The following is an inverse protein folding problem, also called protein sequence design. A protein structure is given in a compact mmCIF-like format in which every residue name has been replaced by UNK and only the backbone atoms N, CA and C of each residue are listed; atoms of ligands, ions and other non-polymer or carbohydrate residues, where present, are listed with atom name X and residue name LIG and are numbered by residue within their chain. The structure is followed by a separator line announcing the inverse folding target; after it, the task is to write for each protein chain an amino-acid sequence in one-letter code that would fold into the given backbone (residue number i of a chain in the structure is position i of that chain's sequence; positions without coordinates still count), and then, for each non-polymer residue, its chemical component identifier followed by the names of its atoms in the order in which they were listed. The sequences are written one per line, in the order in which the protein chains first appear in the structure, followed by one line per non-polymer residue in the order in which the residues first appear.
data_IF_131801031464
#
_entry.id   IF_131801031464
#
_cell.length_a   1.000
_cell.length_b   1.000
_cell.length_c   1.000
_cell.angle_alpha   90.00
_cell.angle_beta   90.00
_cell.angle_gamma   90.00
#
_symmetry.space_group_name_H-M   'P 1'
#
loop_
_entity.id
_entity.type
_entity.pdbx_description
1 polymer ?
#
# COMPACT_ATOMS: atom_id res chain seq x y z
N UNK A 1 8.21 -26.12 -22.35
CA UNK A 1 8.64 -25.19 -21.94
C UNK A 1 8.22 -24.66 -20.00
N UNK A 2 9.31 -24.71 -19.36
CA UNK A 2 8.24 -24.60 -17.49
C UNK A 2 8.07 -23.24 -17.62
N UNK A 3 7.62 -22.50 -16.63
CA UNK A 3 7.34 -21.90 -16.01
C UNK A 3 8.12 -21.40 -14.76
N UNK A 4 9.09 -20.82 -14.53
CA UNK A 4 9.47 -20.39 -12.79
C UNK A 4 9.70 -18.59 -12.37
N UNK A 5 8.90 -18.75 -10.88
CA UNK A 5 8.82 -17.57 -10.72
C UNK A 5 9.76 -17.47 -9.67
N UNK A 6 10.19 -15.93 -9.81
CA UNK A 6 11.43 -16.12 -8.62
C UNK A 6 10.59 -14.75 -7.99
N UNK A 7 10.93 -15.15 -6.57
CA UNK A 7 10.05 -14.12 -5.23
C UNK A 7 10.89 -13.42 -4.23
N UNK A 8 11.34 -12.61 -3.43
CA UNK A 8 12.13 -12.32 -2.76
C UNK A 8 12.08 -13.09 -1.45
N UNK A 9 13.45 -13.31 -0.56
CA UNK A 9 13.44 -13.88 1.09
C UNK A 9 12.52 -13.84 1.40
N UNK A 10 11.35 -12.57 1.69
CA UNK A 10 10.27 -12.81 2.40
C UNK A 10 9.11 -13.53 2.13
N UNK A 11 9.75 -14.09 0.97
CA UNK A 11 8.77 -15.34 0.57
C UNK A 11 9.10 -16.77 0.45
N UNK A 12 9.81 -16.98 1.55
CA UNK A 12 11.03 -18.16 1.52
C UNK A 12 10.07 -19.88 1.55
N UNK A 13 9.09 -19.56 2.37
CA UNK A 13 7.74 -20.39 2.40
C UNK A 13 7.15 -21.10 1.31
N UNK A 14 6.88 -20.03 0.26
CA UNK A 14 6.33 -19.98 -0.91
C UNK A 14 7.02 -20.21 -1.86
N UNK A 15 8.39 -19.65 -1.80
CA UNK A 15 9.28 -20.13 -2.86
C UNK A 15 9.45 -21.79 -3.21
N UNK A 16 9.06 -22.74 -2.14
CA UNK A 16 9.34 -24.19 -1.94
C UNK A 16 8.31 -25.02 -3.02
N UNK A 17 7.51 -24.15 -3.22
CA UNK A 17 6.34 -25.00 -4.59
C UNK A 17 7.07 -25.12 -5.41
N UNK A 18 6.44 -25.89 -6.32
CA UNK A 18 7.08 -26.45 -8.10
C UNK A 18 6.68 -25.15 -8.42
N UNK A 19 8.18 -24.59 -9.65
CA UNK A 19 7.94 -23.62 -10.25
C UNK A 19 8.01 -22.58 -9.69
N UNK A 20 8.43 -22.48 -8.32
CA UNK A 20 9.04 -21.00 -7.76
C UNK A 20 10.41 -21.69 -7.31
N UNK A 21 11.56 -20.58 -7.32
CA UNK A 21 12.38 -20.13 -6.28
C UNK A 21 12.77 -19.30 -5.92
N UNK A 22 13.48 -18.34 -4.34
CA UNK A 22 14.01 -17.48 -4.29
C UNK A 22 14.78 -16.93 -4.87
N UNK A 23 14.89 -15.28 -4.55
CA UNK A 23 16.17 -14.49 -5.48
C UNK A 23 17.27 -15.11 -5.19
N UNK A 24 17.80 -16.07 -3.87
CA UNK A 24 18.99 -15.83 -3.75
C UNK A 24 19.31 -17.68 -4.51
N UNK A 25 18.02 -18.39 -4.45
CA UNK A 25 18.75 -19.28 -5.60
C UNK A 25 18.79 -18.98 -6.88
N UNK A 26 17.75 -17.93 -7.39
CA UNK A 26 18.23 -17.48 -8.77
C UNK A 26 19.92 -17.23 -9.06
N UNK A 27 19.86 -16.65 -7.81
CA UNK A 27 21.29 -15.58 -8.30
C UNK A 27 22.35 -16.80 -8.09
N UNK A 28 22.59 -18.01 -6.81
CA UNK A 28 23.09 -19.05 -6.90
C UNK A 28 23.62 -19.78 -8.49
N UNK A 29 21.84 -20.36 -9.11
CA UNK A 29 22.00 -20.84 -10.28
C UNK A 29 22.67 -19.64 -11.21
N UNK A 30 22.77 -18.67 -11.37
CA UNK A 30 23.48 -17.54 -12.30
C UNK A 30 24.57 -17.21 -12.14
N UNK A 31 25.27 -17.60 -10.91
CA UNK A 31 26.37 -17.50 -10.47
C UNK A 31 27.43 -18.48 -10.31
N UNK A 32 26.68 -19.62 -10.95
CA UNK A 32 27.55 -20.99 -10.62
C UNK A 32 28.38 -21.19 -11.75
N UNK A 33 29.02 -22.72 -12.36
CA UNK A 33 29.39 -22.85 -13.45
C UNK A 33 28.53 -22.56 -14.21
N UNK A 34 29.20 -23.58 -15.37
CA UNK A 34 27.90 -23.83 -16.83
C UNK A 34 27.06 -25.14 -16.38
N UNK A 35 27.20 -26.34 -15.38
CA UNK A 35 26.63 -26.80 -15.25
C UNK A 35 25.17 -26.78 -14.28
N UNK A 36 25.94 -25.86 -13.62
CA UNK A 36 24.67 -24.68 -12.87
C UNK A 36 23.63 -24.21 -13.42
N UNK A 37 24.01 -23.78 -14.84
CA UNK A 37 22.68 -23.17 -15.77
C UNK A 37 22.03 -24.24 -16.27
N UNK A 38 22.31 -25.98 -16.62
CA UNK A 38 21.62 -26.69 -16.68
C UNK A 38 20.01 -26.84 -16.22
N UNK A 39 19.69 -26.18 -14.68
CA UNK A 39 17.99 -26.67 -14.48
C UNK A 39 17.13 -25.24 -15.20
N UNK A 40 18.04 -24.18 -15.49
CA UNK A 40 17.71 -23.11 -16.17
C UNK A 40 17.07 -23.26 -17.73
N UNK A 41 17.70 -24.12 -18.25
CA UNK A 41 17.45 -24.62 -19.76
C UNK A 41 16.07 -24.79 -19.98
N UNK A 42 15.43 -24.13 -21.09
CA UNK A 42 13.75 -25.05 -21.28
C UNK A 42 12.85 -23.85 -20.19
N UNK A 43 13.53 -23.17 -19.64
CA UNK A 43 12.02 -22.56 -18.45
C UNK A 43 11.87 -20.98 -19.14
N UNK A 44 11.11 -20.47 -18.12
CA UNK A 44 10.87 -19.41 -18.71
C UNK A 44 10.73 -18.42 -17.00
N UNK A 45 11.75 -17.72 -17.11
CA UNK A 45 11.82 -16.78 -15.74
C UNK A 45 10.48 -15.28 -15.75
N UNK A 46 9.89 -15.80 -14.42
CA UNK A 46 9.30 -13.75 -14.44
C UNK A 46 9.43 -13.87 -12.62
N UNK A 47 10.05 -12.43 -12.41
CA UNK A 47 10.03 -11.26 -11.09
C UNK A 47 8.08 -11.66 -10.41
N UNK A 48 8.42 -12.41 -9.38
CA UNK A 48 7.21 -12.61 -8.64
C UNK A 48 6.64 -11.42 -7.86
N UNK A 49 5.83 -10.79 -7.04
CA UNK A 49 5.69 -9.52 -6.49
C UNK A 49 6.64 -9.26 -5.43
N UNK A 50 7.05 -8.32 -4.26
CA UNK A 50 7.78 -8.40 -3.60
C UNK A 50 9.78 -8.01 -3.81
N UNK A 51 9.95 -7.94 -5.23
CA UNK A 51 11.26 -7.98 -5.94
C UNK A 51 11.15 -6.50 -5.81
N UNK A 52 12.51 -5.77 -5.28
CA UNK A 52 13.01 -4.94 -5.69
C UNK A 52 13.25 -3.93 -6.95
N UNK A 53 13.37 -3.13 -7.52
CA UNK A 53 14.12 -2.95 -8.98
C UNK A 53 15.24 -3.16 -8.90
N UNK A 54 16.54 -2.94 -7.78
CA UNK A 54 17.72 -3.33 -7.79
C UNK A 54 17.74 -5.15 -7.86
N UNK A 55 17.04 -5.59 -7.76
CA UNK A 55 17.16 -7.03 -7.53
C UNK A 55 16.68 -8.02 -9.01
N UNK A 56 15.68 -6.73 -9.26
CA UNK A 56 15.25 -7.08 -11.10
C UNK A 56 16.24 -7.09 -11.51
N UNK A 57 17.27 -5.67 -11.65
CA UNK A 57 17.66 -5.18 -12.89
C UNK A 57 19.45 -6.43 -12.32
N UNK A 58 19.65 -6.74 -11.49
CA UNK A 58 20.66 -7.42 -10.80
C UNK A 58 20.65 -8.96 -12.13
N UNK A 59 19.61 -9.54 -11.62
CA UNK A 59 19.22 -10.78 -12.23
C UNK A 59 19.01 -10.67 -13.68
N UNK A 60 18.45 -9.70 -14.55
CA UNK A 60 18.32 -9.05 -15.61
C UNK A 60 19.95 -9.44 -16.18
N UNK A 61 21.12 -7.94 -15.75
CA UNK A 61 22.05 -8.20 -16.26
C UNK A 61 22.67 -9.38 -16.32
N UNK A 62 22.38 -10.34 -15.32
CA UNK A 62 23.12 -11.28 -14.88
C UNK A 62 22.68 -12.47 -16.08
N UNK A 63 21.85 -12.98 -16.13
CA UNK A 63 21.13 -13.26 -17.06
C UNK A 63 21.23 -13.41 -18.30
N UNK A 64 21.45 -11.97 -18.78
CA UNK A 64 22.42 -11.28 -20.18
C UNK A 64 23.24 -11.78 -20.03
N UNK A 65 24.16 -11.27 -19.60
CA UNK A 65 25.81 -12.13 -19.44
C UNK A 65 25.96 -13.19 -19.58
N UNK A 66 24.69 -14.45 -18.94
CA UNK A 66 25.41 -15.46 -19.12
C UNK A 66 24.72 -16.27 -20.20
N UNK A 67 23.91 -15.41 -21.04
CA UNK A 67 23.22 -15.85 -22.63
C UNK A 67 21.58 -16.09 -22.11
N UNK A 68 21.25 -16.05 -21.24
CA UNK A 68 20.22 -16.81 -21.13
C UNK A 68 18.98 -15.81 -21.33
N UNK A 69 18.92 -14.22 -21.95
CA UNK A 69 18.01 -13.24 -22.80
C UNK A 69 16.49 -14.18 -23.09
N UNK A 70 16.54 -15.05 -23.54
CA UNK A 70 15.43 -15.60 -24.21
C UNK A 70 14.42 -16.59 -22.74
N UNK A 71 15.38 -17.36 -22.19
CA UNK A 71 14.51 -17.67 -20.72
C UNK A 71 14.10 -16.41 -19.86
N UNK A 72 14.64 -15.08 -19.75
CA UNK A 72 13.94 -14.40 -19.34
C UNK A 72 13.53 -13.15 -20.28
N UNK A 73 12.68 -13.37 -21.07
CA UNK A 73 12.10 -12.37 -21.95
C UNK A 73 11.18 -11.72 -21.47
N UNK A 74 10.55 -12.28 -20.57
CA UNK A 74 9.35 -12.19 -19.72
C UNK A 74 9.46 -11.65 -18.36
N UNK A 75 10.70 -11.81 -18.01
CA UNK A 75 10.91 -11.29 -16.21
C UNK A 75 10.45 -10.46 -15.83
N UNK A 76 10.10 -9.01 -16.66
CA UNK A 76 9.41 -8.37 -16.22
C UNK A 76 8.01 -8.25 -15.88
N UNK A 77 7.13 -9.28 -16.68
CA UNK A 77 5.98 -9.49 -17.05
C UNK A 77 4.88 -8.84 -16.51
N UNK A 78 5.01 -8.73 -14.58
CA UNK A 78 4.49 -8.78 -13.89
C UNK A 78 4.72 -7.60 -13.13
N UNK A 79 5.46 -6.82 -13.47
CA UNK A 79 6.45 -5.21 -13.24
C UNK A 79 4.88 -3.86 -13.48
N UNK A 80 5.10 -3.40 -12.25
CA UNK A 80 3.90 -2.43 -11.97
C UNK A 80 5.16 -1.10 -12.95
N UNK A 81 4.45 -0.68 -14.22
CA UNK A 81 5.39 0.04 -15.00
C UNK A 81 5.49 1.58 -14.32
N UNK A 82 4.40 1.61 -13.55
CA UNK A 82 4.24 3.44 -12.75
C UNK A 82 3.52 3.26 -11.44
N UNK A 83 3.92 3.42 -10.70
CA UNK A 83 3.64 3.50 -9.41
C UNK A 83 2.59 4.50 -9.23
N UNK A 84 1.79 4.83 -7.97
CA UNK A 84 1.15 5.59 -7.65
C UNK A 84 2.05 6.89 -7.10
N UNK A 85 1.90 8.09 -7.48
CA UNK A 85 2.87 9.53 -7.11
C UNK A 85 3.01 9.67 -5.69
N UNK A 86 3.68 10.07 -4.98
CA UNK A 86 3.85 9.95 -3.69
C UNK A 86 2.81 11.14 -3.24
N UNK A 87 2.10 12.17 -4.30
CA UNK A 87 1.17 13.31 -3.47
C UNK A 87 0.04 12.08 -3.79
N UNK A 88 -0.20 11.37 -4.67
CA UNK A 88 -1.52 10.73 -5.02
C UNK A 88 -2.10 9.82 -3.52
N UNK A 89 -0.74 8.94 -2.54
CA UNK A 89 -1.29 7.83 -2.22
C UNK A 89 0.22 8.24 -0.57
N UNK A 90 -0.14 9.58 -0.20
CA UNK A 90 0.34 10.24 0.68
C UNK A 90 2.07 9.29 1.59
N UNK A 91 2.63 8.81 0.74
CA UNK A 91 3.60 8.37 0.90
C UNK A 91 4.98 9.06 0.49
N UNK A 92 5.87 8.82 1.44
CA UNK A 92 7.36 9.88 1.29
C UNK A 92 8.62 8.66 0.58
N UNK A 93 8.20 7.55 1.11
CA UNK A 93 9.12 6.43 1.02
C UNK A 93 8.79 5.39 -0.27
N UNK A 94 9.24 5.71 -0.96
CA UNK A 94 8.90 4.75 -2.30
C UNK A 94 8.40 3.07 -2.45
N UNK A 95 9.18 2.60 -1.65
CA UNK A 95 9.07 1.36 -1.25
C UNK A 95 7.77 1.01 -0.10
N UNK A 96 6.84 1.77 0.33
CA UNK A 96 5.58 1.93 0.55
C UNK A 96 4.72 2.22 0.36
N UNK A 97 4.86 2.46 -1.64
CA UNK A 97 3.72 2.57 -2.25
C UNK A 97 3.33 1.86 -2.68
N UNK A 98 1.98 1.17 -2.20
CA UNK A 98 1.21 -0.54 -2.65
C UNK A 98 0.54 -0.66 -3.78
N UNK A 99 0.60 0.49 -4.42
CA UNK A 99 -0.29 0.43 -5.77
C UNK A 99 0.23 1.09 -7.29
N UNK A 100 -0.25 0.70 -8.36
CA UNK A 100 0.42 1.48 -9.86
C UNK A 100 -0.74 3.33 -9.79
N UNK A 101 -0.41 3.80 -10.16
CA UNK A 101 -1.12 4.86 -10.81
C UNK A 101 -2.59 4.45 -11.27
N UNK A 102 -3.49 5.15 -10.11
CA UNK A 102 -4.96 4.27 -11.11
C UNK A 102 -5.02 4.71 -12.02
N UNK A 103 -6.14 4.02 -12.28
CA UNK A 103 -6.89 3.49 -14.13
C UNK A 103 -8.27 4.10 -13.57
N UNK A 104 -9.06 5.01 -14.58
CA UNK A 104 -10.37 5.31 -14.60
C UNK A 104 -10.86 4.01 -15.63
N UNK A 105 -11.67 2.88 -15.54
CA UNK A 105 -12.69 1.98 -16.23
C UNK A 105 -13.59 2.44 -16.60
N UNK A 106 -14.69 3.55 -15.37
CA UNK A 106 -15.39 4.03 -15.90
C UNK A 106 -16.02 5.27 -15.03
N UNK A 107 -17.27 5.56 -15.19
CA UNK A 107 -16.83 7.34 -14.42
C UNK A 107 -17.19 6.42 -12.66
N UNK A 108 -17.36 5.17 -12.17
CA UNK A 108 -17.81 4.69 -10.98
C UNK A 108 -17.11 3.09 -10.82
N UNK A 109 -15.86 3.29 -11.90
CA UNK A 109 -15.16 2.12 -11.81
C UNK A 109 -13.31 2.60 -11.73
N UNK A 110 -13.07 2.40 -11.02
CA UNK A 110 -11.34 2.50 -11.11
C UNK A 110 -10.62 1.38 -10.81
N UNK A 111 -9.26 0.87 -11.34
CA UNK A 111 -8.39 0.06 -11.17
C UNK A 111 -6.60 0.49 -10.96
N UNK A 112 -6.61 -0.25 -10.10
CA UNK A 112 -4.92 -0.48 -9.66
C UNK A 112 -4.26 -1.57 -9.72
N UNK A 113 -2.87 -2.11 -10.44
CA UNK A 113 -2.64 -3.59 -9.60
C UNK A 113 -2.06 -2.69 -8.32
N UNK A 114 -1.74 -3.76 -7.88
CA UNK A 114 -0.71 -4.48 -6.51
C UNK A 114 0.62 -4.39 -6.71
N UNK A 115 1.63 -3.36 -6.12
CA UNK A 115 2.73 -3.17 -5.89
C UNK A 115 3.37 -3.50 -4.34
N UNK A 116 4.19 -4.30 -4.75
CA UNK A 116 5.13 -4.64 -3.34
C UNK A 116 6.57 -4.39 -3.55
N UNK A 117 7.07 -4.52 -2.37
CA UNK A 117 8.62 -4.41 -1.98
C UNK A 117 8.78 -4.82 -0.72
N UNK A 118 10.02 -5.77 -0.72
CA UNK A 118 10.20 -6.15 0.21
C UNK A 118 10.78 -5.58 1.75
N UNK A 119 11.06 -4.05 1.07
CA UNK A 119 11.70 -3.30 2.09
C UNK A 119 10.37 -2.23 2.74
N UNK A 120 9.03 -2.64 1.99
CA UNK A 120 7.70 -1.92 2.88
C UNK A 120 7.97 -2.15 4.05
N UNK A 121 7.48 -0.86 4.51
CA UNK A 121 7.39 -0.69 5.96
C UNK A 121 6.38 -1.65 6.60
N UNK A 122 5.50 -2.47 5.93
CA UNK A 122 4.62 -3.18 6.86
C UNK A 122 5.42 -5.26 6.26
N UNK A 123 6.09 -5.38 5.83
CA UNK A 123 6.63 -6.55 5.37
C UNK A 123 7.99 -6.56 5.93
N UNK A 124 8.67 -5.47 7.05
CA UNK A 124 9.33 -5.96 7.74
C UNK A 124 9.34 -6.60 9.12
N UNK A 125 8.04 -6.20 9.63
CA UNK A 125 7.91 -7.05 11.17
C UNK A 125 6.60 -8.25 10.49
N UNK A 126 6.90 -9.63 11.10
CA UNK A 126 5.83 -10.22 11.47
C UNK A 126 5.55 -11.26 9.56
N UNK A 127 6.46 -11.59 9.62
CA UNK A 127 6.38 -12.80 7.59
C UNK A 127 5.95 -13.85 8.20
N UNK A 128 5.49 -14.66 7.20
CA UNK A 128 5.21 -16.17 7.65
C UNK A 128 6.54 -16.74 6.54
N UNK A 129 6.61 -15.86 6.10
CA UNK A 129 7.32 -16.44 4.45
C UNK A 129 6.54 -16.86 3.10
N UNK A 130 5.13 -17.10 3.27
CA UNK A 130 4.14 -17.67 2.45
C UNK A 130 3.17 -16.80 1.83
N UNK A 131 2.47 -15.91 2.51
CA UNK A 131 1.40 -15.48 2.07
C UNK A 131 1.52 -13.56 2.20
N UNK A 132 1.02 -12.89 1.71
CA UNK A 132 0.87 -11.35 1.60
C UNK A 132 0.32 -11.18 2.96
N UNK A 133 0.54 -10.21 3.92
CA UNK A 133 0.06 -10.15 5.36
C UNK A 133 -1.51 -9.24 4.82
N UNK A 134 -2.42 -9.39 5.38
CA UNK A 134 -3.61 -8.62 5.82
C UNK A 134 -3.48 -7.15 5.99
N UNK A 135 -2.20 -6.30 6.71
CA UNK A 135 -2.53 -5.34 6.60
C UNK A 135 -1.95 -4.29 5.41
N UNK A 136 -0.54 -5.04 4.55
CA UNK A 136 -0.36 -4.55 3.31
C UNK A 136 -1.74 -4.80 2.47
N UNK A 137 -2.68 -5.43 2.46
CA UNK A 137 -3.48 -5.60 1.69
C UNK A 137 -4.69 -4.13 2.38
N UNK A 138 -4.70 -4.12 3.32
CA UNK A 138 -5.52 -2.85 4.20
C UNK A 138 -4.93 -1.61 3.43
N UNK A 139 -3.22 -1.78 4.05
CA UNK A 139 -2.56 -0.25 3.56
C UNK A 139 -2.90 0.24 1.83
N UNK A 140 -3.28 -1.34 0.99
CA UNK A 140 -3.14 -0.87 -0.06
C UNK A 140 -4.38 -0.61 -0.60
N UNK A 141 -5.52 -0.93 0.02
CA UNK A 141 -7.01 0.00 -0.17
C UNK A 141 -6.95 1.07 0.45
N UNK A 142 -6.40 1.52 1.68
CA UNK A 142 -6.36 2.64 1.77
C UNK A 142 -5.22 3.55 1.08
N UNK A 143 -4.58 3.91 0.35
CA UNK A 143 -3.61 4.25 -0.58
C UNK A 143 -4.53 4.39 -2.08
N UNK A 144 -5.64 3.09 -2.59
CA UNK A 144 -5.97 3.49 -3.30
C UNK A 144 -7.10 4.10 -3.34
N UNK A 145 -8.30 4.43 -2.22
CA UNK A 145 -9.01 5.48 -2.37
C UNK A 145 -8.74 6.57 -2.16
N UNK A 146 -7.53 6.79 -1.30
CA UNK A 146 -6.64 8.42 -1.23
C UNK A 146 -6.45 8.71 -2.59
N UNK A 147 -5.60 7.59 -3.54
CA UNK A 147 -5.25 8.20 -4.37
C UNK A 147 -6.12 8.26 -6.28
N UNK A 148 -7.23 7.54 -6.05
CA UNK A 148 -8.38 7.65 -6.89
C UNK A 148 -9.04 8.72 -6.39
N UNK A 149 -9.33 9.46 -5.20
CA UNK A 149 -10.10 10.36 -4.48
C UNK A 149 -9.31 11.79 -5.27
N UNK A 150 -8.03 11.74 -4.73
CA UNK A 150 -7.22 13.55 -5.21
C UNK A 150 -6.96 13.46 -7.05
N UNK A 151 -6.64 12.41 -7.91
CA UNK A 151 -6.35 12.13 -9.18
C UNK A 151 -7.76 12.50 -9.75
N UNK A 152 -8.78 11.89 -9.34
CA UNK A 152 -10.28 12.30 -10.51
C UNK A 152 -11.33 13.02 -9.41
N UNK A 153 -11.32 12.91 -8.02
CA UNK A 153 -12.04 13.57 -7.55
C UNK A 153 -12.00 15.20 -6.90
N UNK A 154 -10.96 15.36 -6.69
CA UNK A 154 -10.71 16.84 -6.21
C UNK A 154 -9.81 18.07 -7.23
N UNK A 155 -9.66 17.98 -8.45
CA UNK A 155 -8.99 18.67 -9.31
C UNK A 155 -9.47 20.02 -9.57
N UNK A 156 -10.98 20.10 -9.09
CA UNK A 156 -11.56 21.78 -8.75
C UNK A 156 -11.92 21.85 -7.23
N UNK A 157 -11.46 21.01 -6.52
CA UNK A 157 -11.35 21.67 -4.67
C UNK A 157 -10.55 22.92 -4.52
N UNK A 158 -10.68 23.78 -3.66
CA UNK A 158 -10.45 25.63 -3.36
C UNK A 158 -8.68 25.37 -2.90
N UNK A 159 -8.75 24.38 -2.16
CA UNK A 159 -7.48 24.20 -0.92
C UNK A 159 -6.56 22.97 -1.93
N UNK A 160 -5.59 23.57 -2.03
CA UNK A 160 -4.22 22.61 -1.84
C UNK A 160 -3.99 21.05 -0.83
N UNK A 161 -4.28 22.03 0.72
CA UNK A 161 -4.44 21.54 1.66
C UNK A 161 -5.16 20.44 1.97
N UNK A 162 -5.90 19.15 2.21
CA UNK A 162 -6.70 18.30 2.44
C UNK A 162 -6.24 17.69 3.36
N UNK A 163 -7.69 17.19 3.94
CA UNK A 163 -7.76 16.42 5.12
C UNK A 163 -8.38 15.16 5.25
N UNK A 164 -8.07 14.12 5.20
CA UNK A 164 -8.74 12.35 4.67
C UNK A 164 -9.71 12.17 6.28
N UNK A 165 -11.03 12.45 6.61
CA UNK A 165 -11.45 11.63 7.84
C UNK A 165 -12.14 10.37 7.57
N UNK A 166 -11.65 9.15 7.61
CA UNK A 166 -12.01 8.54 7.96
C UNK A 166 -13.93 7.74 8.95
N UNK A 167 -15.18 7.87 8.51
CA UNK A 167 -15.63 7.48 9.20
C UNK A 167 -16.02 6.30 9.77
N UNK A 168 -15.69 5.39 8.30
CA UNK A 168 -15.87 3.60 8.89
C UNK A 168 -15.19 3.01 8.05
N UNK A 169 -14.73 1.92 8.19
CA UNK A 169 -13.66 1.29 6.88
C UNK A 169 -13.94 -0.29 7.62
N UNK A 170 -14.64 -1.01 6.98
CA UNK A 170 -14.45 -2.22 6.89
C UNK A 170 -13.71 -3.59 6.25
N UNK A 171 -12.81 -4.11 6.79
CA UNK A 171 -12.46 -5.15 6.08
C UNK A 171 -12.60 -6.14 5.52
N UNK A 172 -12.53 -7.20 4.67
CA UNK A 172 -13.02 -8.42 4.40
C UNK A 172 -11.65 -9.46 3.96
N UNK A 173 -11.11 -10.72 4.23
CA UNK A 173 -10.36 -11.46 4.22
C UNK A 173 -11.25 -12.47 3.88
N UNK A 174 -11.31 -12.65 2.45
CA UNK A 174 -11.28 -14.35 1.95
C UNK A 174 -10.61 -15.25 1.30
N UNK A 175 -9.72 -15.10 1.29
CA UNK A 175 -8.61 -15.77 0.81
C UNK A 175 -6.99 -15.48 1.44
N UNK A 176 -5.94 -15.88 1.32
CA UNK A 176 -4.95 -15.49 1.06
C UNK A 176 -4.20 -15.08 -0.39
N UNK A 177 -3.51 -13.62 -0.15
CA UNK A 177 -2.81 -13.49 -1.60
C UNK A 177 -1.22 -14.19 -1.41
N UNK A 178 -0.73 -14.09 -2.50
CA UNK A 178 0.59 -14.78 -2.27
C UNK A 178 1.41 -13.79 -3.39
N UNK A 179 2.44 -13.53 -3.59
CA UNK A 179 3.18 -12.86 -4.37
C UNK A 179 3.11 -12.93 -5.78
N UNK A 180 2.29 -12.79 -5.49
CA UNK A 180 1.95 -13.20 -7.96
C UNK A 180 0.70 -12.01 -8.05
N UNK A 181 0.82 -11.48 -8.94
CA UNK A 181 -0.15 -10.20 -9.83
C UNK A 181 -1.42 -10.33 -9.10
N UNK A 182 -1.90 -9.30 -8.56
CA UNK A 182 -3.12 -8.90 -7.96
C UNK A 182 -3.42 -7.70 -8.33
N UNK A 183 -4.68 -6.90 -8.53
CA UNK A 183 -5.23 -5.61 -8.46
C UNK A 183 -6.44 -5.38 -7.79
N UNK A 184 -6.62 -4.18 -7.32
CA UNK A 184 -8.04 -3.69 -6.74
C UNK A 184 -8.50 -2.94 -7.68
N UNK A 185 -9.83 -3.65 -7.86
CA UNK A 185 -10.86 -2.52 -8.18
C UNK A 185 -11.56 -1.91 -7.11
N UNK A 186 -11.79 -0.44 -7.62
CA UNK A 186 -12.46 0.64 -6.85
C UNK A 186 -14.01 0.84 -7.85
N UNK A 187 -14.85 1.39 -6.65
CA UNK A 187 -16.03 1.30 -6.93
C UNK A 187 -16.73 2.41 -5.94
N UNK A 188 -17.09 3.65 -6.92
CA UNK A 188 -18.33 4.49 -6.07
C UNK A 188 -19.21 4.02 -6.18
N UNK A 189 -19.54 3.70 -4.83
CA UNK A 189 -21.62 3.60 -4.50
C UNK A 189 -22.35 4.99 -4.35
N UNK A 190 -21.57 6.07 -3.23
CA UNK A 190 -22.22 7.48 -3.15
C UNK A 190 -20.92 8.20 -3.50
N UNK A 191 -21.28 9.88 -3.22
CA UNK A 191 -20.59 10.92 -3.09
C UNK A 191 -21.55 12.01 -2.99
N UNK A 192 -21.03 12.50 -2.32
CA UNK A 192 -21.50 14.13 -1.36
C UNK A 192 -20.61 15.06 -1.90
N UNK A 193 -21.15 16.06 -2.98
CA UNK A 193 -20.25 17.02 -3.00
C UNK A 193 -21.14 18.61 -2.66
N UNK A 194 -22.11 18.54 -2.29
CA UNK A 194 -23.05 19.59 -1.82
C UNK A 194 -22.32 20.56 -1.43
N UNK A 195 -21.20 20.62 -0.49
CA UNK A 195 -20.72 21.71 -0.10
C UNK A 195 -19.55 22.41 0.02
N UNK A 196 -19.03 23.23 -0.35
CA UNK A 196 -17.86 23.33 -1.07
C UNK A 196 -16.32 23.18 0.07
N UNK A 197 -16.79 22.97 1.25
CA UNK A 197 -15.72 23.12 2.58
C UNK A 197 -15.48 21.42 2.38
N UNK A 198 -16.28 20.41 2.40
CA UNK A 198 -16.04 18.94 2.20
C UNK A 198 -16.94 18.13 1.48
N UNK A 199 -16.28 16.86 1.19
CA UNK A 199 -16.70 15.85 0.25
C UNK A 199 -16.81 14.31 0.74
N UNK A 200 -18.06 14.13 0.72
CA UNK A 200 -17.91 12.70 1.28
C UNK A 200 -18.11 11.52 0.40
N UNK A 201 -17.99 10.66 0.94
CA UNK A 201 -17.73 9.66 -0.36
C UNK A 201 -18.11 7.92 0.61
N UNK A 202 -18.75 6.76 -0.63
CA UNK A 202 -19.05 5.52 -0.11
C UNK A 202 -18.36 4.69 -0.81
N UNK A 203 -17.55 4.08 -0.79
CA UNK A 203 -16.74 3.05 -1.46
C UNK A 203 -16.42 1.56 -1.57
N UNK A 204 -17.00 0.68 -2.34
CA UNK A 204 -16.63 -0.57 -2.01
C UNK A 204 -14.99 -1.27 -3.13
N UNK A 205 -14.28 -1.55 -2.38
CA UNK A 205 -12.86 -1.73 -3.32
C UNK A 205 -12.90 -3.51 -2.85
N UNK A 206 -12.42 -3.90 -4.11
CA UNK A 206 -11.94 -5.95 -4.08
C UNK A 206 -10.72 -6.14 -4.69
N UNK A 207 -9.32 -6.49 -4.00
CA UNK A 207 -8.77 -7.43 -4.37
C UNK A 207 -8.96 -8.23 -5.12
N UNK A 208 -8.47 -8.57 -6.48
CA UNK A 208 -8.22 -9.83 -7.34
C UNK A 208 -6.55 -10.45 -7.16
N UNK A 209 -6.77 -11.51 -7.54
CA UNK A 209 -5.70 -12.81 -7.17
C UNK A 209 -6.40 -13.48 -8.70
N UNK A 210 -5.45 -13.77 -9.53
CA UNK A 210 -6.35 -15.02 -10.43
C UNK A 210 -7.64 -15.06 -10.62
N UNK A 211 -8.16 -13.73 -10.78
CA UNK A 211 -9.70 -13.42 -10.96
C UNK A 211 -10.29 -14.05 -9.90
N UNK A 212 -9.85 -13.75 -8.44
CA UNK A 212 -10.91 -14.51 -7.38
C UNK A 212 -10.35 -13.21 -6.40
N UNK A 213 -11.40 -12.84 -5.91
CA UNK A 213 -11.24 -11.97 -4.96
C UNK A 213 -10.87 -12.47 -3.52
N UNK A 214 -9.54 -12.09 -3.33
CA UNK A 214 -9.10 -12.29 -1.90
C UNK A 214 -9.24 -11.54 -0.69
N UNK A 215 -9.61 -10.28 -1.14
CA UNK A 215 -9.88 -9.37 0.09
C UNK A 215 -10.70 -8.20 -0.72
N UNK A 216 -11.61 -7.52 0.46
CA UNK A 216 -11.93 -6.64 0.21
C UNK A 216 -12.77 -5.27 1.36
N UNK A 217 -12.46 -4.30 0.91
CA UNK A 217 -12.91 -3.25 2.06
C UNK A 217 -13.80 -1.96 1.66
N UNK A 218 -14.95 -2.21 2.38
CA UNK A 218 -15.64 -1.33 2.29
C UNK A 218 -15.81 0.67 3.58
N UNK A 219 -15.34 1.62 2.48
CA UNK A 219 -15.06 2.47 3.21
C UNK A 219 -16.07 4.08 3.29
N UNK A 220 -16.07 4.69 4.34
CA UNK A 220 -16.98 5.81 4.16
C UNK A 220 -15.78 6.84 4.67
N UNK A 221 -15.89 8.36 3.95
CA UNK A 221 -14.54 8.87 4.31
C UNK A 221 -15.49 10.70 3.57
N UNK A 222 -14.72 11.46 4.50
CA UNK A 222 -15.01 12.82 4.30
C UNK A 222 -13.49 14.03 3.76
N UNK A 223 -13.50 13.95 2.74
CA UNK A 223 -12.25 15.25 2.61
C UNK A 223 -12.74 16.25 3.05
N UNK A 224 -12.05 17.06 4.11
CA UNK A 224 -12.41 18.75 4.34
C UNK A 224 -11.04 18.95 4.24
N UNK A 225 -11.31 20.94 3.78
CA UNK A 225 -10.56 21.42 4.03
C UNK A 225 -9.59 21.72 5.06
N UNK A 226 -8.25 21.77 4.60
CA UNK A 226 -6.73 21.72 5.87
C UNK A 226 -7.39 22.56 7.07
N UNK A 227 -7.90 23.92 6.83
CA UNK A 227 -7.46 25.24 7.67
C UNK A 227 -9.40 24.74 8.60
N UNK A 228 -10.11 24.06 7.95
CA UNK A 228 -11.76 23.67 9.15
C UNK A 228 -11.37 22.82 9.80
N UNK A 229 -10.54 22.05 9.60
CA UNK A 229 -9.94 20.08 10.15
C UNK A 229 -9.02 20.68 11.20
N UNK A 230 -7.95 21.30 11.01
CA UNK A 230 -7.19 21.34 12.43
C UNK A 230 -7.63 22.36 13.36
N UNK A 231 -8.58 23.12 13.14
CA UNK A 231 -9.10 24.09 14.39
C UNK A 231 -10.25 23.03 15.05
N UNK A 232 -11.01 21.67 14.57
CA UNK A 232 -11.52 21.38 14.92
C UNK A 232 -11.27 20.08 15.36
N UNK A 233 -9.89 19.71 15.53
CA UNK A 233 -8.89 18.80 16.23
C UNK A 233 -7.99 19.71 17.28
N UNK A 234 -8.02 20.18 17.33
CA UNK A 234 -7.60 21.41 18.35
C UNK A 234 -8.47 21.51 19.63
N UNK A 235 -9.76 21.87 18.93
CA UNK A 235 -11.05 21.90 19.98
C UNK A 235 -11.17 20.25 20.70
N UNK A 236 -11.37 19.38 19.69
CA UNK A 236 -11.38 18.14 20.45
C UNK A 236 -10.31 17.89 21.13
N UNK A 237 -8.91 17.87 20.91
CA UNK A 237 -7.56 17.46 21.38
C UNK A 237 -7.63 18.66 23.36
N UNK A 238 -8.07 19.61 23.02
CA UNK A 238 -7.97 20.29 24.11
C UNK A 238 -9.39 19.88 25.26
N UNK A 239 -10.43 19.90 24.66
CA UNK A 239 -11.89 19.28 24.95
C UNK A 239 -11.26 17.40 25.59
N UNK A 240 -10.76 16.79 25.42
CA UNK A 240 -10.23 15.56 25.38
C UNK A 240 -9.58 15.54 26.74
N UNK A 241 -8.02 16.53 26.36
CA UNK A 241 -7.00 16.73 27.98
C UNK A 241 -8.12 16.83 28.90
N UNK A 242 -9.16 18.16 29.14
CA UNK A 242 -9.61 18.99 29.82
C UNK A 242 -10.20 17.40 30.75
N UNK A 243 -10.94 16.65 29.88
CA UNK A 243 -11.56 15.53 30.53
C UNK A 243 -10.62 14.67 31.00
N UNK A 244 -9.88 14.20 30.51
CA UNK A 244 -8.87 13.44 31.77
C UNK A 244 -8.12 14.16 32.52
N UNK A 245 -7.91 15.33 32.88
CA UNK A 245 -7.23 16.05 33.93
C UNK A 245 -8.41 16.43 34.54
N UNK A 246 -9.38 16.26 34.62
CA UNK A 246 -10.66 16.56 35.41
C UNK A 246 -11.21 15.31 35.98
N UNK A 247 -11.01 14.21 35.58
CA UNK A 247 -10.94 12.91 35.66
C UNK A 247 -10.30 12.28 36.77
N UNK A 248 -8.86 12.66 36.23
CA UNK A 248 -8.16 12.05 37.00
C UNK A 248 -8.09 13.34 38.86
N UNK A 249 -8.07 14.34 38.44
CA UNK A 249 -8.56 15.49 40.06
C UNK A 249 -9.89 14.70 40.62
N UNK A 250 -10.36 14.43 40.37
CA UNK A 250 -12.08 13.48 40.81
C UNK A 250 -11.59 12.68 41.64
N UNK A 251 -10.52 11.99 40.64
CA UNK A 251 -10.12 10.29 41.62
C UNK A 251 -8.85 10.70 42.62
N UNK A 252 -8.28 11.95 42.52
CA UNK A 252 -7.02 11.65 43.66
C UNK A 252 -7.60 13.02 44.61
N UNK A 253 -9.02 13.25 44.42
CA UNK A 253 -9.14 14.29 45.86
C UNK A 253 -8.89 15.65 45.37
N UNK A 254 -8.29 15.88 44.71
CA UNK A 254 -8.07 17.34 44.35
C UNK A 254 -9.14 17.90 43.87
N UNK A 255 -9.88 19.04 44.80
CA UNK A 255 -10.79 20.02 44.71
C UNK A 255 -10.05 21.25 45.04
N UNK A 256 -9.87 22.06 43.83
CA UNK A 256 -9.19 23.02 43.60
C UNK A 256 -9.33 23.77 42.26
N UNK A 257 -9.90 25.07 41.97
CA UNK A 257 -10.20 25.87 40.18
C UNK A 257 -8.62 25.79 40.11
N UNK A 258 -8.52 25.67 38.82
CA UNK A 258 -7.21 25.96 38.10
C UNK A 258 -6.81 27.44 37.66
N UNK A 259 -6.92 27.85 38.37
CA UNK A 259 -6.30 29.54 37.11
C UNK A 259 -4.97 29.02 36.62
N UNK A 260 -5.28 29.26 35.34
CA UNK A 260 -4.15 29.00 34.18
C UNK A 260 -2.80 29.19 34.41
N UNK A 261 -1.85 28.37 34.02
CA UNK A 261 -0.45 29.52 34.04
C UNK A 261 -0.81 30.48 33.06
N UNK A 262 -0.32 31.56 33.30
CA UNK A 262 0.20 32.53 32.52
C UNK A 262 1.54 32.22 32.03
N UNK A 263 1.08 32.39 30.76
CA UNK A 263 2.10 32.25 29.94
C UNK A 263 3.27 33.23 30.11
N UNK A 264 4.50 32.97 31.31
CA UNK A 264 5.71 33.92 30.53
C UNK A 264 6.58 33.50 29.77
N UNK A 265 6.18 33.65 28.20
CA UNK A 265 7.02 33.81 27.41
C UNK A 265 6.88 35.47 27.14
N UNK A 266 8.51 35.94 28.25
CA UNK A 266 9.20 37.05 27.43
C UNK A 266 9.52 37.04 26.59
N UNK A 267 9.51 38.04 25.18
CA UNK A 267 9.88 38.08 24.39
C UNK A 267 11.42 38.34 24.96
N UNK A 268 12.24 37.64 24.08
CA UNK A 268 13.64 37.92 23.45
C UNK A 268 13.92 37.49 22.07
#
# INVERSE_FOLDING_TARGET
MRVVIVVPEAFENFSKNENCISYSEALSLLKGDEAALIPMQGCMFIAGLGLGELQIDHIECLAARRGLKHEFKHWREWQVSTTADRALCHKHVPENVLISRPRKESETLYSADLHLNSNNELMLDHLTGQHVQGMVLTEACRQMFLAVTEEFFLQDYKTKKRYFVIETMAMRFTSFAFPLPAHIEYKVINKDSRKAHKRGFHVNMEVFQCSKPVCGMEVKFTVFDDVYITVKENELAAQTLMYCIDQFRIKNGFHGSTKPLESQVSAE
#
